data_IF_901116845750
#
_entry.id   IF_901116845750
#
_cell.length_a   1.000
_cell.length_b   1.000
_cell.length_c   1.000
_cell.angle_alpha   90.00
_cell.angle_beta   90.00
_cell.angle_gamma   90.00
#
_symmetry.space_group_name_H-M   'P 1'
#
loop_
_entity.id
_entity.type
_entity.pdbx_description
1 polymer ?
#
# COMPACT_ATOMS: atom_id res chain seq x y z
N UNK A 1 -5.93 -26.33 -5.21
CA UNK A 1 -5.27 -25.34 -6.13
C UNK A 1 -3.88 -25.13 -5.91
N UNK A 2 -3.25 -25.58 -7.29
CA UNK A 2 -1.70 -24.90 -7.19
C UNK A 2 -0.86 -23.95 -6.29
N UNK A 3 0.02 -23.73 -5.77
CA UNK A 3 0.52 -22.89 -4.56
C UNK A 3 1.28 -22.14 -5.61
N UNK A 4 1.47 -20.49 -5.65
CA UNK A 4 2.06 -20.08 -6.63
C UNK A 4 3.41 -20.10 -6.64
N UNK A 5 3.83 -20.22 -7.35
CA UNK A 5 5.88 -20.03 -7.89
C UNK A 5 6.06 -18.73 -7.88
N UNK A 6 7.00 -18.70 -6.83
CA UNK A 6 7.54 -17.02 -6.65
C UNK A 6 9.15 -17.59 -6.54
N UNK A 7 10.06 -17.21 -8.08
CA UNK A 7 11.16 -16.90 -8.00
C UNK A 7 12.00 -16.26 -7.41
N UNK A 8 12.27 -16.73 -6.37
CA UNK A 8 13.82 -15.32 -5.50
C UNK A 8 14.84 -15.42 -6.28
N UNK A 9 15.44 -14.31 -6.44
CA UNK A 9 16.42 -13.84 -7.19
C UNK A 9 17.59 -13.21 -6.42
N UNK A 10 18.39 -13.92 -5.08
CA UNK A 10 19.07 -13.04 -4.41
C UNK A 10 20.61 -13.70 -3.89
N UNK A 11 21.72 -13.42 -4.15
CA UNK A 11 23.29 -13.63 -3.79
C UNK A 11 23.63 -13.69 -2.39
N UNK A 12 23.04 -12.96 -1.52
CA UNK A 12 22.81 -12.72 -0.12
C UNK A 12 22.04 -13.94 0.58
N UNK A 13 22.88 -15.25 0.91
CA UNK A 13 22.08 -16.43 1.30
C UNK A 13 21.40 -16.10 2.42
N UNK A 14 21.90 -15.23 3.76
CA UNK A 14 21.08 -14.91 4.88
C UNK A 14 19.43 -14.13 4.30
N UNK A 15 19.46 -13.16 3.46
CA UNK A 15 18.39 -12.39 3.03
C UNK A 15 17.54 -13.43 2.02
N UNK A 16 18.42 -14.27 1.61
CA UNK A 16 17.10 -15.17 0.38
C UNK A 16 16.27 -16.18 1.40
N UNK A 17 17.10 -16.80 2.39
CA UNK A 17 16.74 -17.56 3.41
C UNK A 17 15.62 -16.97 4.08
N UNK A 18 15.44 -15.65 4.57
CA UNK A 18 14.68 -14.86 5.32
C UNK A 18 13.40 -14.74 4.54
N UNK A 19 13.71 -13.97 3.36
CA UNK A 19 12.95 -13.81 1.99
C UNK A 19 11.69 -15.33 1.94
N UNK A 20 12.82 -16.56 1.15
CA UNK A 20 11.79 -17.28 1.14
C UNK A 20 11.33 -18.17 2.35
N UNK A 21 12.18 -18.50 3.18
CA UNK A 21 11.18 -18.92 4.95
C UNK A 21 9.49 -17.75 5.03
N UNK A 22 9.58 -16.35 4.43
CA UNK A 22 8.90 -15.25 4.55
C UNK A 22 7.51 -15.74 3.79
N UNK A 23 8.02 -16.11 2.49
CA UNK A 23 7.44 -16.75 1.59
C UNK A 23 6.68 -17.89 1.39
N UNK A 24 7.30 -19.32 1.79
CA UNK A 24 6.62 -20.51 2.33
C UNK A 24 5.70 -20.06 3.54
N UNK A 25 5.80 -19.31 4.83
CA UNK A 25 4.91 -19.21 5.80
C UNK A 25 3.69 -18.44 5.32
N UNK A 26 3.95 -17.60 4.28
CA UNK A 26 2.64 -16.69 3.49
C UNK A 26 2.12 -17.67 2.74
N UNK A 27 2.31 -18.96 2.18
CA UNK A 27 1.75 -20.25 1.80
C UNK A 27 1.79 -19.66 -0.03
N UNK A 28 2.95 -19.47 -0.80
CA UNK A 28 3.65 -19.41 -1.84
C UNK A 28 4.85 -20.57 -1.72
N UNK A 29 5.20 -20.97 -2.89
CA UNK A 29 6.30 -21.74 -3.36
C UNK A 29 7.41 -20.95 -3.44
N UNK A 30 8.28 -20.62 -3.12
CA UNK A 30 9.31 -20.29 -3.49
C UNK A 30 10.27 -21.22 -4.36
N UNK A 31 11.31 -20.51 -5.08
CA UNK A 31 12.41 -21.51 -5.60
C UNK A 31 13.38 -20.07 -5.62
N UNK A 32 14.69 -20.64 -5.09
CA UNK A 32 16.02 -19.92 -5.16
C UNK A 32 16.29 -19.92 -6.08
N UNK A 33 17.59 -18.67 -6.24
CA UNK A 33 18.27 -18.60 -7.79
C UNK A 33 19.39 -17.68 -7.06
N UNK A 34 20.60 -18.33 -7.01
CA UNK A 34 21.44 -17.17 -6.36
C UNK A 34 21.66 -16.10 -7.25
N UNK A 35 22.00 -15.68 -8.85
CA UNK A 35 22.01 -14.77 -10.03
C UNK A 35 21.19 -14.88 -10.92
N UNK A 36 21.35 -13.98 -11.56
CA UNK A 36 20.35 -14.07 -12.94
C UNK A 36 20.14 -14.91 -13.98
N UNK A 37 21.58 -15.69 -13.94
CA UNK A 37 21.66 -17.10 -14.90
C UNK A 37 21.33 -17.93 -14.54
N UNK A 38 21.45 -18.43 -12.96
CA UNK A 38 20.71 -19.61 -12.92
C UNK A 38 19.66 -19.07 -12.38
N UNK A 39 18.63 -17.78 -12.60
CA UNK A 39 16.94 -17.86 -12.37
C UNK A 39 16.47 -17.66 -13.70
N UNK A 40 17.60 -17.45 -15.01
CA UNK A 40 16.99 -17.81 -16.68
C UNK A 40 17.12 -19.66 -17.13
N UNK A 41 17.88 -20.06 -15.85
CA UNK A 41 17.39 -21.67 -16.04
C UNK A 41 16.43 -22.03 -15.49
N UNK A 42 16.02 -21.81 -14.43
CA UNK A 42 14.91 -22.13 -13.58
C UNK A 42 13.44 -21.92 -14.45
N UNK A 43 13.58 -20.89 -15.14
CA UNK A 43 12.42 -19.91 -15.73
C UNK A 43 12.14 -21.23 -17.10
N UNK A 44 13.23 -22.02 -17.54
CA UNK A 44 12.99 -22.79 -18.28
C UNK A 44 12.26 -23.84 -18.20
N UNK A 45 12.45 -24.31 -17.04
CA UNK A 45 12.12 -25.64 -16.01
C UNK A 45 10.85 -25.88 -15.11
N UNK A 46 11.04 -24.64 -14.90
CA UNK A 46 9.71 -24.12 -13.75
C UNK A 46 8.70 -23.75 -14.26
N UNK A 47 7.31 -23.70 -13.78
CA UNK A 47 6.32 -22.73 -13.77
C UNK A 47 6.55 -21.20 -13.26
N UNK A 48 6.99 -20.65 -12.76
CA UNK A 48 7.11 -19.45 -12.32
C UNK A 48 5.66 -18.05 -12.64
N UNK A 49 4.92 -17.51 -11.46
CA UNK A 49 3.76 -16.80 -11.67
C UNK A 49 4.70 -15.55 -11.16
N UNK A 50 5.54 -15.66 -10.68
CA UNK A 50 6.24 -14.12 -10.29
C UNK A 50 7.94 -14.33 -10.44
N UNK A 51 8.53 -13.19 -10.30
CA UNK A 51 10.05 -13.41 -10.05
C UNK A 51 10.67 -11.87 -8.88
N UNK A 52 10.65 -12.13 -8.05
CA UNK A 52 11.49 -11.30 -6.88
C UNK A 52 13.35 -11.41 -7.39
N UNK A 53 13.55 -10.36 -7.46
CA UNK A 53 15.09 -10.15 -7.98
C UNK A 53 15.92 -9.26 -7.24
N UNK A 54 16.98 -9.19 -6.29
CA UNK A 54 17.86 -8.50 -6.35
C UNK A 54 18.07 -7.68 -7.39
N UNK A 55 18.30 -6.07 -7.64
CA UNK A 55 19.00 -4.98 -8.06
C UNK A 55 20.60 -5.48 -8.20
N UNK A 56 21.24 -5.80 -7.33
CA UNK A 56 22.44 -6.36 -7.42
C UNK A 56 23.33 -8.04 -6.73
N UNK A 57 23.35 -8.14 -7.79
CA UNK A 57 24.25 -9.11 -8.04
C UNK A 57 25.43 -9.58 -9.42
N UNK A 58 26.11 -10.53 -8.90
CA UNK A 58 27.18 -11.21 -9.92
C UNK A 58 26.97 -12.66 -10.19
N UNK A 59 27.13 -13.15 -11.56
CA UNK A 59 27.49 -12.38 -12.80
C UNK A 59 26.63 -11.81 -13.71
N UNK A 60 25.08 -11.83 -12.78
CA UNK A 60 24.35 -11.16 -14.04
C UNK A 60 23.33 -10.51 -13.06
N UNK A 61 23.27 -9.58 -13.03
CA UNK A 61 22.26 -8.19 -12.25
C UNK A 61 20.81 -8.32 -12.62
N UNK A 62 20.04 -7.77 -11.44
CA UNK A 62 18.84 -7.73 -11.63
C UNK A 62 17.95 -6.99 -12.52
N UNK A 63 18.62 -5.87 -13.52
CA UNK A 63 18.23 -5.18 -14.34
C UNK A 63 18.48 -5.58 -15.95
N UNK A 64 19.26 -6.93 -15.57
CA UNK A 64 19.83 -7.41 -16.79
C UNK A 64 18.78 -8.69 -16.81
N UNK A 65 18.89 -9.48 -16.09
CA UNK A 65 17.54 -10.47 -15.69
C UNK A 65 16.38 -9.41 -16.17
N UNK A 66 15.67 -8.64 -15.63
CA UNK A 66 14.47 -8.06 -15.43
C UNK A 66 14.48 -7.84 -17.64
N UNK A 67 15.13 -7.72 -18.18
CA UNK A 67 15.32 -7.51 -20.05
C UNK A 67 15.18 -8.37 -20.57
N UNK A 68 15.64 -9.39 -19.88
CA UNK A 68 15.85 -10.66 -20.63
C UNK A 68 14.12 -11.66 -20.28
N UNK A 69 13.76 -11.68 -19.26
CA UNK A 69 12.54 -11.98 -18.53
C UNK A 69 11.48 -11.44 -19.66
N UNK A 70 11.76 -10.15 -19.56
CA UNK A 70 10.62 -9.03 -20.21
C UNK A 70 10.61 -9.38 -21.83
N UNK A 71 11.81 -9.55 -22.36
CA UNK A 71 11.77 -10.23 -23.84
C UNK A 71 11.12 -11.28 -24.14
N UNK A 72 11.05 -12.45 -23.00
CA UNK A 72 11.16 -13.89 -23.14
C UNK A 72 9.04 -14.06 -22.61
N UNK A 73 8.92 -13.36 -21.77
CA UNK A 73 8.07 -13.40 -20.92
C UNK A 73 7.44 -12.20 -20.65
N UNK A 74 6.50 -11.49 -21.46
CA UNK A 74 6.44 -9.88 -21.05
C UNK A 74 5.31 -10.24 -20.45
N UNK A 75 4.38 -11.19 -20.02
CA UNK A 75 3.14 -11.15 -18.66
C UNK A 75 3.78 -11.25 -17.45
N UNK A 76 4.76 -11.91 -17.53
CA UNK A 76 5.64 -12.41 -16.08
C UNK A 76 5.95 -11.09 -15.27
N UNK A 77 5.23 -10.97 -13.72
CA UNK A 77 5.79 -10.00 -13.52
C UNK A 77 6.94 -9.99 -12.39
N UNK A 78 7.70 -9.22 -12.58
CA UNK A 78 8.76 -9.33 -11.86
C UNK A 78 9.23 -8.03 -10.90
N UNK A 79 9.31 -8.26 -9.94
CA UNK A 79 9.27 -7.53 -8.30
C UNK A 79 11.09 -7.02 -8.41
N UNK A 80 11.56 -6.17 -7.93
CA UNK A 80 12.55 -5.61 -7.99
C UNK A 80 13.06 -5.22 -6.36
N UNK A 81 14.25 -6.18 -5.58
CA UNK A 81 14.67 -5.54 -4.47
C UNK A 81 16.00 -4.58 -4.60
N UNK A 82 15.85 -3.57 -4.04
CA UNK A 82 17.13 -2.65 -3.56
C UNK A 82 17.69 -1.52 -2.36
N UNK A 83 18.76 -2.21 -1.88
CA UNK A 83 19.44 -1.03 -0.75
C UNK A 83 19.79 0.05 -0.91
N UNK A 84 19.41 0.66 -2.10
CA UNK A 84 20.15 2.07 -2.40
C UNK A 84 18.32 2.55 -2.98
N UNK A 85 17.56 2.87 -2.53
CA UNK A 85 16.26 3.29 -2.99
C UNK A 85 16.59 4.93 -3.48
N UNK A 86 17.94 5.24 -4.55
CA UNK A 86 17.54 6.40 -5.33
C UNK A 86 16.83 6.50 -6.15
N UNK A 87 15.36 7.01 -5.90
CA UNK A 87 14.44 7.36 -6.99
C UNK A 87 14.43 7.43 -8.48
N UNK A 88 16.04 7.59 -8.68
CA UNK A 88 16.19 7.11 -10.16
C UNK A 88 16.41 5.87 -10.57
N UNK A 89 16.78 5.01 -9.81
CA UNK A 89 17.04 3.26 -10.10
C UNK A 89 16.03 2.83 -9.77
N UNK A 90 14.57 3.02 -9.31
CA UNK A 90 13.68 2.59 -9.05
C UNK A 90 12.59 3.22 -10.45
N UNK A 91 12.81 3.87 -10.59
CA UNK A 91 12.29 4.90 -11.58
C UNK A 91 13.01 4.18 -13.95
N UNK A 92 14.25 3.93 -13.13
CA UNK A 92 14.77 2.73 -14.14
C UNK A 92 14.15 1.11 -14.55
N UNK A 93 14.13 0.40 -13.42
CA UNK A 93 13.22 -0.61 -13.53
C UNK A 93 11.72 -1.00 -13.55
N UNK A 94 11.12 -0.09 -13.12
CA UNK A 94 9.54 0.14 -13.82
C UNK A 94 9.79 0.57 -14.98
N UNK A 95 10.57 0.98 -15.37
CA UNK A 95 10.31 1.78 -17.11
C UNK A 95 10.75 -0.16 -18.02
N UNK A 96 12.09 -0.51 -17.15
CA UNK A 96 12.15 -1.49 -18.43
C UNK A 96 11.37 -2.69 -17.88
N UNK A 97 10.00 -2.50 -17.35
CA UNK A 97 8.91 -3.40 -17.31
C UNK A 97 8.79 -4.17 -16.05
N UNK A 98 9.43 -3.84 -14.65
CA UNK A 98 9.17 -4.02 -13.70
C UNK A 98 8.04 -3.84 -13.36
N UNK A 99 6.99 -4.98 -12.52
CA UNK A 99 5.71 -4.39 -11.83
C UNK A 99 5.42 -3.86 -10.45
N UNK A 100 6.84 -3.65 -9.80
CA UNK A 100 6.86 -2.91 -8.77
C UNK A 100 8.41 -2.92 -7.91
N UNK A 101 8.58 -2.32 -6.86
CA UNK A 101 10.12 -2.58 -6.47
C UNK A 101 9.66 -2.79 -5.01
N UNK A 102 10.84 -3.10 -4.16
CA UNK A 102 10.86 -3.29 -2.61
C UNK A 102 12.14 -2.25 -2.32
N UNK A 103 12.19 -1.62 -1.43
CA UNK A 103 13.33 -1.07 -0.65
C UNK A 103 13.60 -1.52 0.57
N UNK A 104 14.91 -2.18 0.44
CA UNK A 104 15.53 -2.67 1.83
C UNK A 104 15.93 -1.68 2.79
N UNK A 105 15.94 -1.85 4.30
CA UNK A 105 15.53 -3.36 4.36
C UNK A 105 13.77 -3.05 4.39
N UNK A 106 13.21 -3.94 4.42
CA UNK A 106 11.59 -3.98 4.43
C UNK A 106 11.06 -4.55 5.51
N UNK A 107 9.80 -4.48 5.77
CA UNK A 107 9.05 -5.48 6.75
C UNK A 107 8.32 -6.57 6.08
N UNK A 108 8.22 -8.18 6.44
CA UNK A 108 7.85 -9.20 6.07
C UNK A 108 6.45 -9.19 5.88
N UNK A 109 5.29 -8.57 6.18
CA UNK A 109 4.52 -7.92 5.68
C UNK A 109 4.32 -7.05 4.35
N UNK A 110 5.56 -6.00 4.02
CA UNK A 110 5.30 -5.06 2.70
C UNK A 110 5.60 -5.90 2.10
N UNK A 111 6.55 -6.77 1.90
CA UNK A 111 7.08 -8.32 0.94
C UNK A 111 5.68 -8.92 0.36
N UNK A 112 4.89 -9.36 1.35
CA UNK A 112 3.86 -10.62 1.13
C UNK A 112 2.54 -9.36 0.67
N UNK A 113 2.46 -8.48 0.87
CA UNK A 113 1.43 -7.80 0.43
C UNK A 113 1.79 -7.61 -0.57
N UNK A 114 3.00 -6.92 -1.25
CA UNK A 114 3.66 -6.92 -2.50
C UNK A 114 3.93 -8.07 -3.72
N UNK A 115 4.10 -9.23 -3.18
CA UNK A 115 4.06 -10.23 -3.74
C UNK A 115 2.39 -10.96 -4.49
N UNK A 116 1.78 -10.85 -3.11
CA UNK A 116 0.28 -11.24 -3.24
C UNK A 116 -0.44 -10.52 -4.14
N UNK A 117 -0.07 -9.08 -4.27
CA UNK A 117 -0.84 -7.82 -5.52
C UNK A 117 -0.45 -8.71 -7.00
N UNK A 118 0.99 -9.42 -7.25
CA UNK A 118 1.20 -9.54 -8.33
C UNK A 118 1.49 -11.41 -8.78
N UNK A 119 1.36 -11.97 -7.90
CA UNK A 119 0.69 -13.32 -7.87
C UNK A 119 -0.19 -14.12 -8.05
N UNK A 120 -1.47 -13.41 -8.24
CA UNK A 120 -2.42 -14.21 -8.97
C UNK A 120 -3.58 -14.66 -7.50
N UNK A 121 -2.58 -14.92 -6.33
CA UNK A 121 -3.60 -14.95 -5.31
C UNK A 121 -5.08 -14.12 -5.14
N UNK A 122 -4.67 -12.78 -5.28
CA UNK A 122 -6.19 -11.70 -5.42
C UNK A 122 -7.06 -11.89 -6.77
N UNK A 123 -7.02 -12.26 -7.82
CA UNK A 123 -7.37 -12.96 -9.19
C UNK A 123 -8.64 -14.13 -8.68
N UNK A 124 -8.42 -14.93 -8.10
CA UNK A 124 -9.52 -16.01 -8.36
C UNK A 124 -10.00 -16.31 -6.75
N UNK A 125 -10.18 -15.46 -6.13
CA UNK A 125 -10.96 -16.08 -4.80
C UNK A 125 -11.93 -15.04 -3.80
N UNK A 126 -12.11 -13.97 -4.77
CA UNK A 126 -13.44 -12.68 -4.78
C UNK A 126 -14.47 -13.00 -5.58
N UNK A 127 -14.99 -13.91 -5.66
CA UNK A 127 -16.51 -14.29 -5.77
C UNK A 127 -17.66 -13.92 -4.83
N UNK A 128 -17.27 -13.55 -3.70
CA UNK A 128 -18.00 -13.14 -2.62
C UNK A 128 -17.38 -12.41 -1.58
N UNK A 129 -17.93 -10.91 -1.16
CA UNK A 129 -18.19 -9.83 -0.35
C UNK A 129 -18.14 -10.92 1.15
N UNK A 130 -16.96 -10.78 2.00
CA UNK A 130 -17.37 -11.26 3.18
C UNK A 130 -18.10 -10.37 4.32
N UNK A 131 -19.31 -10.92 5.02
CA UNK A 131 -19.93 -9.94 6.03
C UNK A 131 -21.50 -10.42 6.00
N UNK A 132 -22.39 -10.35 7.04
CA UNK A 132 -23.28 -10.82 7.45
C UNK A 132 -24.63 -9.58 7.54
N UNK A 133 -24.05 -8.39 7.49
CA UNK A 133 -24.52 -7.09 7.53
C UNK A 133 -25.45 -7.02 6.31
N UNK A 134 -26.82 -6.33 6.60
CA UNK A 134 -27.77 -5.92 5.59
C UNK A 134 -26.70 -4.78 4.95
N UNK A 135 -25.94 -3.44 5.09
CA UNK A 135 -25.24 -3.27 4.36
C UNK A 135 -24.11 -3.58 3.36
N UNK A 136 -23.63 -4.51 3.84
CA UNK A 136 -22.65 -5.33 3.23
C UNK A 136 -23.17 -6.22 2.10
N UNK A 137 -24.76 -6.50 2.21
CA UNK A 137 -25.30 -7.14 1.51
C UNK A 137 -26.11 -6.45 0.16
N UNK A 138 -26.49 -5.48 1.02
CA UNK A 138 -26.81 -4.46 -0.27
C UNK A 138 -25.83 -3.65 -1.15
N UNK A 139 -24.88 -3.85 -0.73
CA UNK A 139 -23.60 -3.62 -1.14
C UNK A 139 -23.45 -4.42 -2.60
N UNK A 140 -23.24 -5.07 -2.11
CA UNK A 140 -22.91 -6.65 -2.83
C UNK A 140 -23.70 -6.41 -4.19
N UNK A 141 -25.41 -6.14 -3.82
CA UNK A 141 -25.64 -6.01 -4.82
C UNK A 141 -25.83 -5.56 -5.66
N UNK A 142 -25.94 -4.52 -5.59
CA UNK A 142 -25.65 -3.04 -5.51
C UNK A 142 -24.26 -3.02 -6.82
N UNK A 143 -23.19 -3.28 -6.17
CA UNK A 143 -22.17 -4.09 -7.23
C UNK A 143 -22.67 -4.88 -8.25
N UNK A 144 -23.01 -5.73 -8.00
CA UNK A 144 -23.47 -7.20 -8.97
C UNK A 144 -24.05 -6.30 -10.33
N UNK A 145 -25.20 -5.99 -9.77
CA UNK A 145 -26.07 -4.98 -11.15
C UNK A 145 -25.51 -3.32 -11.76
N UNK A 146 -24.36 -2.92 -10.90
CA UNK A 146 -22.98 -1.84 -11.43
C UNK A 146 -22.57 -2.68 -12.53
N UNK A 147 -21.57 -3.59 -12.00
CA UNK A 147 -21.02 -4.68 -12.30
C UNK A 147 -21.02 -5.06 -14.26
N UNK A 148 -22.66 -5.05 -14.70
CA UNK A 148 -23.27 -5.54 -15.86
C UNK A 148 -23.32 -4.59 -16.62
N UNK A 149 -22.28 -3.16 -16.01
CA UNK A 149 -22.14 -2.17 -17.05
C UNK A 149 -20.63 -1.63 -17.06
N UNK A 150 -20.31 -1.14 -18.04
CA UNK A 150 -18.97 -0.16 -18.46
C UNK A 150 -19.04 1.01 -17.81
N UNK A 151 -20.18 1.61 -17.09
CA UNK A 151 -19.92 2.83 -16.27
C UNK A 151 -18.77 3.00 -14.62
N UNK A 152 -18.20 4.27 -15.40
CA UNK A 152 -17.33 4.41 -14.60
C UNK A 152 -17.63 4.07 -12.60
N UNK A 153 -17.17 4.02 -12.19
CA UNK A 153 -17.87 3.51 -10.52
C UNK A 153 -16.78 4.40 -9.56
N UNK A 154 -17.21 5.37 -8.75
CA UNK A 154 -16.40 5.88 -7.53
C UNK A 154 -16.69 5.20 -6.31
N UNK A 155 -15.61 4.63 -5.94
CA UNK A 155 -15.89 3.79 -4.73
C UNK A 155 -15.50 4.74 -3.56
N UNK A 156 -16.15 4.74 -2.56
CA UNK A 156 -15.72 6.16 -1.48
C UNK A 156 -16.02 5.26 -0.20
N UNK A 157 -14.84 5.70 0.56
CA UNK A 157 -15.02 4.97 2.33
C UNK A 157 -13.79 5.41 2.91
N UNK A 158 -14.27 5.29 4.52
CA UNK A 158 -12.36 5.61 5.06
C UNK A 158 -11.30 4.49 4.93
N UNK A 159 -10.44 5.12 5.31
CA UNK A 159 -9.17 4.31 5.02
C UNK A 159 -9.84 2.62 5.86
N UNK A 160 -8.91 1.48 4.98
CA UNK A 160 -9.07 0.50 5.62
C UNK A 160 -10.38 -0.21 5.20
N UNK A 161 -11.72 0.57 4.54
CA UNK A 161 -12.54 -0.33 4.22
C UNK A 161 -12.98 -1.11 3.50
N UNK A 162 -12.01 -1.44 2.73
CA UNK A 162 -11.65 -2.80 1.85
C UNK A 162 -12.47 -2.20 0.56
N UNK A 163 -12.04 -1.21 -0.09
CA UNK A 163 -12.18 -0.31 -1.23
C UNK A 163 -12.01 -1.46 -2.67
N UNK A 164 -10.77 -1.37 -2.44
CA UNK A 164 -9.80 -2.33 -3.53
C UNK A 164 -10.51 -3.82 -3.21
N UNK A 165 -10.88 -4.55 -2.36
CA UNK A 165 -12.06 -5.99 -2.44
C UNK A 165 -13.13 -5.51 -3.16
N UNK A 166 -13.75 -4.75 -3.08
CA UNK A 166 -14.98 -3.94 -3.77
C UNK A 166 -14.79 -3.80 -4.69
N UNK A 167 -13.55 -3.18 -5.27
CA UNK A 167 -13.24 -2.94 -6.57
C UNK A 167 -13.00 -4.17 -7.69
N UNK A 168 -12.52 -5.05 -7.13
CA UNK A 168 -11.91 -6.84 -7.48
C UNK A 168 -13.58 -7.38 -7.63
N UNK A 169 -14.03 -7.21 -6.26
CA UNK A 169 -15.21 -7.94 -6.80
C UNK A 169 -16.43 -7.38 -8.32
N UNK A 170 -16.82 -6.30 -7.80
CA UNK A 170 -16.97 -5.65 -9.28
C UNK A 170 -16.66 -5.69 -10.79
N UNK A 171 -15.25 -6.01 -10.72
CA UNK A 171 -13.97 -6.70 -11.92
C UNK A 171 -14.36 -8.24 -11.98
N UNK A 172 -15.00 -9.20 -10.84
CA UNK A 172 -15.43 -10.20 -11.20
C UNK A 172 -16.84 -10.41 -11.36
N UNK A 173 -17.46 -9.74 -10.95
CA UNK A 173 -19.30 -10.01 -11.64
C UNK A 173 -19.27 -9.46 -12.83
N UNK A 174 -18.09 -8.73 -13.67
CA UNK A 174 -18.33 -7.96 -14.63
C UNK A 174 -18.30 -9.15 -16.22
N UNK A 175 -19.05 -8.40 -17.00
CA UNK A 175 -18.55 -9.39 -18.65
C UNK A 175 -16.98 -9.61 -18.78
N UNK A 176 -16.09 -8.77 -18.48
CA UNK A 176 -14.51 -8.40 -18.08
C UNK A 176 -13.74 -8.75 -17.14
N UNK A 177 -14.44 -10.12 -16.44
CA UNK A 177 -13.95 -11.01 -15.11
C UNK A 177 -12.60 -11.63 -16.01
N UNK A 178 -12.91 -12.14 -17.42
CA UNK A 178 -11.58 -13.13 -17.86
C UNK A 178 -10.62 -11.90 -18.01
N UNK A 179 -10.88 -10.66 -18.09
CA UNK A 179 -9.52 -9.78 -18.90
C UNK A 179 -8.68 -8.83 -17.65
N UNK A 180 -7.75 -8.39 -18.04
CA UNK A 180 -6.85 -7.93 -16.79
C UNK A 180 -7.59 -6.86 -15.95
N UNK A 181 -6.82 -6.96 -14.62
CA UNK A 181 -7.34 -6.22 -13.49
C UNK A 181 -6.00 -5.47 -13.47
N UNK A 182 -5.87 -4.10 -13.40
CA UNK A 182 -4.89 -3.62 -13.32
C UNK A 182 -4.99 -2.32 -12.40
N UNK A 183 -4.26 -2.84 -11.52
CA UNK A 183 -4.32 -1.86 -9.75
C UNK A 183 -3.16 -0.46 -10.38
N UNK A 184 -3.57 0.84 -9.86
CA UNK A 184 -2.38 1.80 -9.88
C UNK A 184 -2.98 2.32 -8.54
N UNK A 185 -1.95 2.65 -7.52
CA UNK A 185 -2.29 3.30 -5.90
C UNK A 185 -1.62 4.75 -6.62
N UNK A 186 -2.33 5.86 -6.75
CA UNK A 186 -1.69 7.55 -7.05
C UNK A 186 -1.23 7.84 -5.84
N UNK A 187 -1.41 7.42 -4.83
CA UNK A 187 -0.62 8.18 -3.41
C UNK A 187 1.05 7.43 -3.25
N UNK A 188 1.07 6.23 -3.62
CA UNK A 188 2.23 5.68 -3.69
C UNK A 188 3.27 5.93 -4.92
N UNK A 189 3.00 6.16 -5.87
CA UNK A 189 3.60 6.81 -6.62
C UNK A 189 3.87 8.65 -6.72
N UNK A 190 5.36 8.92 -6.67
CA UNK A 190 5.85 10.28 -7.64
C UNK A 190 5.05 10.66 -8.44
N UNK A 191 4.50 12.38 -8.38
CA UNK A 191 3.99 12.58 -9.38
C UNK A 191 4.26 12.61 -10.90
N UNK A 192 5.74 12.78 -10.93
CA UNK A 192 6.70 13.08 -11.85
C UNK A 192 6.50 11.39 -12.66
N UNK A 193 6.21 10.08 -11.89
CA UNK A 193 6.44 9.13 -12.53
C UNK A 193 4.70 8.45 -12.90
N UNK A 194 3.83 8.80 -11.92
CA UNK A 194 2.46 8.80 -11.71
C UNK A 194 2.00 8.71 -13.85
N UNK A 195 2.32 10.00 -14.17
CA UNK A 195 2.47 10.39 -15.70
C UNK A 195 2.60 9.40 -16.54
N UNK A 196 3.69 8.50 -16.44
CA UNK A 196 4.74 8.09 -16.99
C UNK A 196 4.05 6.54 -16.96
N UNK A 197 3.85 6.61 -15.92
CA UNK A 197 3.13 4.91 -15.88
C UNK A 197 1.72 4.81 -15.94
N UNK A 198 0.74 5.83 -15.88
CA UNK A 198 -0.52 5.64 -16.28
C UNK A 198 -0.27 5.52 -18.39
N UNK A 199 -0.01 6.32 -18.67
CA UNK A 199 0.22 6.48 -20.07
C UNK A 199 1.00 6.48 -21.45
N UNK A 200 2.32 5.49 -20.39
CA UNK A 200 2.96 4.92 -21.01
C UNK A 200 4.01 6.05 -21.56
N UNK A 201 4.96 5.77 -22.28
CA UNK A 201 6.20 6.81 -22.94
C UNK A 201 6.72 5.89 -24.31
N UNK A 202 7.12 6.92 -25.32
CA UNK A 202 8.12 6.24 -25.80
C UNK A 202 9.58 6.64 -25.78
N UNK A 203 10.32 5.98 -26.34
CA UNK A 203 12.00 6.23 -26.71
C UNK A 203 12.33 8.28 -26.37
N UNK A 204 13.26 8.19 -25.82
CA UNK A 204 13.55 9.97 -25.50
C UNK A 204 12.48 10.65 -25.02
N UNK A 205 11.25 10.26 -24.40
CA UNK A 205 10.08 11.24 -24.00
C UNK A 205 10.97 12.20 -22.91
N UNK A 206 11.91 11.38 -22.06
CA UNK A 206 12.26 12.10 -20.91
C UNK A 206 14.12 11.85 -20.47
N UNK A 207 14.94 11.85 -19.94
CA UNK A 207 15.80 11.91 -19.62
C UNK A 207 16.07 10.25 -18.83
N UNK A 208 16.73 9.12 -19.61
CA UNK A 208 16.41 7.85 -19.06
C UNK A 208 15.51 7.17 -19.66
N UNK A 209 14.52 7.26 -21.06
CA UNK A 209 13.57 6.86 -21.46
C UNK A 209 14.53 6.32 -22.75
N UNK A 210 15.08 4.84 -22.52
CA UNK A 210 15.64 4.39 -23.53
C UNK A 210 14.82 3.11 -24.34
N UNK A 211 14.16 3.00 -23.92
CA UNK A 211 12.97 2.05 -24.76
C UNK A 211 11.65 2.77 -24.61
N UNK A 212 10.32 1.98 -25.57
CA UNK A 212 9.43 2.94 -25.02
C UNK A 212 8.61 1.80 -24.18
N UNK A 213 7.68 2.53 -23.27
CA UNK A 213 6.87 1.41 -22.24
C UNK A 213 5.54 2.10 -22.17
N UNK A 214 4.64 0.56 -22.39
CA UNK A 214 3.25 0.96 -22.58
C UNK A 214 2.52 1.19 -20.89
N UNK A 215 1.41 2.14 -21.28
CA UNK A 215 1.26 2.64 -19.89
C UNK A 215 0.23 1.86 -19.25
N UNK A 216 -0.15 1.57 -18.22
CA UNK A 216 -1.30 0.75 -17.47
C UNK A 216 -2.75 0.63 -17.80
N UNK A 217 -3.01 1.65 -18.77
CA UNK A 217 -4.54 2.27 -19.51
C UNK A 217 -3.96 0.92 -20.91
N UNK A 218 -2.62 1.13 -20.96
CA UNK A 218 -2.72 0.12 -22.03
C UNK A 218 -2.67 -1.49 -22.11
N UNK A 219 -2.36 -1.52 -20.41
CA UNK A 219 -2.14 -2.83 -19.90
C UNK A 219 -3.49 -3.55 -19.44
N UNK A 220 -4.58 -2.39 -19.25
CA UNK A 220 -5.72 -2.83 -18.80
C UNK A 220 -6.74 -3.32 -19.84
N UNK A 221 -6.23 -3.09 -21.40
CA UNK A 221 -6.79 -3.25 -22.34
C UNK A 221 -7.75 -4.27 -22.19
N UNK A 222 -9.01 -4.61 -22.57
CA UNK A 222 -10.17 -5.57 -22.46
C UNK A 222 -10.78 -5.80 -21.12
N UNK A 223 -9.81 -5.30 -20.36
CA UNK A 223 -10.39 -5.60 -18.77
C UNK A 223 -10.64 -4.13 -18.16
N UNK A 224 -10.05 -4.29 -16.63
CA UNK A 224 -10.38 -3.39 -15.29
C UNK A 224 -8.98 -2.23 -14.94
N UNK A 225 -9.43 -1.17 -15.32
CA UNK A 225 -8.20 -0.52 -14.51
C UNK A 225 -8.55 0.68 -13.21
N UNK A 226 -7.92 0.53 -12.14
CA UNK A 226 -8.21 0.26 -10.31
C UNK A 226 -7.30 1.87 -10.32
N UNK A 227 -8.25 3.02 -10.21
CA UNK A 227 -6.66 4.45 -9.47
C UNK A 227 -7.47 4.26 -8.28
N UNK A 228 -6.77 3.76 -7.69
CA UNK A 228 -6.53 4.01 -5.81
C UNK A 228 -5.99 5.35 -5.65
N UNK A 229 -6.68 6.17 -4.44
CA UNK A 229 -6.49 7.33 -3.71
C UNK A 229 -6.09 7.98 -4.52
N UNK A 230 -7.28 8.21 -5.83
CA UNK A 230 -7.61 9.17 -6.96
C UNK A 230 -7.65 10.50 -6.30
N UNK A 231 -7.96 11.19 -5.21
CA UNK A 231 -7.64 12.14 -4.70
C UNK A 231 -6.45 12.62 -4.17
N UNK A 232 -5.28 11.97 -4.36
CA UNK A 232 -3.60 12.52 -4.13
C UNK A 232 -3.34 12.53 -5.87
N UNK A 233 -3.95 12.69 -6.70
CA UNK A 233 -3.51 13.38 -8.05
C UNK A 233 -3.35 14.29 -8.32
N UNK A 234 -2.22 15.42 -8.88
CA UNK A 234 -2.13 16.53 -8.76
C UNK A 234 -2.73 17.13 -10.28
N UNK A 235 -3.38 18.39 -10.14
CA UNK A 235 -4.25 18.98 -11.06
C UNK A 235 -4.12 19.09 -12.49
N UNK A 236 -2.57 19.10 -13.23
CA UNK A 236 -2.28 18.77 -14.31
C UNK A 236 -2.43 17.80 -14.89
N UNK A 237 -2.10 16.39 -14.06
CA UNK A 237 -2.30 14.66 -14.21
C UNK A 237 -3.80 14.58 -14.04
N UNK A 238 -5.04 15.00 -13.24
CA UNK A 238 -6.23 15.37 -13.64
C UNK A 238 -6.84 15.76 -14.51
N UNK A 239 -6.09 16.91 -15.50
CA UNK A 239 -6.76 17.03 -16.94
C UNK A 239 -6.39 16.02 -18.01
N UNK A 240 -5.22 15.40 -18.03
CA UNK A 240 -4.63 14.16 -18.63
C UNK A 240 -5.52 13.03 -18.58
N UNK A 241 -6.10 13.22 -17.35
CA UNK A 241 -6.57 11.72 -17.18
C UNK A 241 -8.31 12.00 -17.70
N UNK A 242 -8.50 13.10 -17.35
CA UNK A 242 -9.92 13.32 -17.89
C UNK A 242 -10.08 13.15 -19.75
N UNK A 243 -9.13 13.99 -20.23
CA UNK A 243 -9.03 13.45 -21.76
C UNK A 243 -8.86 12.25 -22.02
N UNK A 244 -8.38 11.51 -21.54
CA UNK A 244 -8.19 9.89 -22.13
C UNK A 244 -9.48 9.31 -21.48
N UNK A 245 -10.31 9.74 -20.36
CA UNK A 245 -11.76 9.04 -20.40
C UNK A 245 -13.04 9.52 -20.70
N UNK A 246 -12.48 10.99 -21.95
CA UNK A 246 -13.46 11.24 -22.83
C UNK A 246 -13.81 11.02 -23.79
N UNK A 247 -12.09 10.75 -24.37
CA UNK A 247 -11.52 10.46 -25.83
C UNK A 247 -12.15 8.94 -25.81
N UNK A 248 -11.20 7.95 -24.73
CA UNK A 248 -10.88 6.61 -24.82
C UNK A 248 -9.75 6.25 -25.56
N UNK A 249 -9.11 7.10 -25.46
CA UNK A 249 -7.74 7.15 -26.16
C UNK A 249 -6.28 7.54 -25.57
N UNK A 250 -5.24 6.93 -25.65
CA UNK A 250 -4.31 7.20 -24.81
C UNK A 250 -2.81 7.60 -26.00
N UNK A 251 -2.34 8.75 -25.61
CA UNK A 251 -0.89 9.12 -26.24
C UNK A 251 0.44 8.73 -24.99
N UNK A 252 1.25 8.05 -25.82
CA UNK A 252 2.36 8.33 -24.79
C UNK A 252 3.24 9.33 -24.91
N UNK A 253 3.97 9.40 -23.85
CA UNK A 253 4.76 10.53 -23.37
C UNK A 253 5.88 10.79 -24.36
N UNK A 254 5.63 12.09 -25.17
CA UNK A 254 6.68 11.83 -26.04
C UNK A 254 6.37 11.81 -27.50
N UNK A 255 5.16 10.65 -27.20
CA UNK A 255 4.76 10.23 -28.80
C UNK A 255 3.52 11.01 -29.54
N UNK A 256 3.42 10.83 -30.97
CA UNK A 256 2.02 11.16 -31.57
C UNK A 256 0.95 9.98 -31.77
N UNK A 257 1.20 8.72 -31.66
CA UNK A 257 0.39 7.33 -31.91
C UNK A 257 -0.87 7.71 -31.04
N UNK A 258 -1.65 7.62 -31.21
CA UNK A 258 -2.93 7.61 -30.40
C UNK A 258 -3.44 6.21 -30.31
N UNK A 259 -3.72 5.57 -29.23
CA UNK A 259 -4.18 4.19 -29.32
C UNK A 259 -5.34 3.77 -28.42
N UNK A 260 -6.64 3.52 -29.34
CA UNK A 260 -7.75 3.47 -28.65
C UNK A 260 -7.59 2.64 -27.63
N UNK A 261 -8.44 2.56 -26.75
CA UNK A 261 -8.88 2.32 -25.27
C UNK A 261 -10.17 1.38 -25.13
N UNK A 262 -10.18 0.13 -25.02
CA UNK A 262 -11.66 -0.54 -24.23
C UNK A 262 -11.19 -1.04 -23.05
N UNK A 263 -11.50 0.24 -21.71
CA UNK A 263 -10.63 -0.33 -20.50
C UNK A 263 -11.95 0.32 -19.83
N UNK A 264 -12.41 -0.17 -18.94
CA UNK A 264 -13.20 -0.16 -17.48
C UNK A 264 -12.74 0.46 -16.72
N UNK A 265 -12.72 1.74 -15.89
CA UNK A 265 -12.08 2.58 -15.09
C UNK A 265 -13.27 2.80 -14.23
N UNK A 266 -12.39 1.69 -13.19
CA UNK A 266 -12.77 1.91 -11.26
C UNK A 266 -11.82 3.25 -10.45
N UNK A 267 -12.38 4.13 -9.70
CA UNK A 267 -11.54 4.70 -8.86
C UNK A 267 -11.77 4.68 -7.77
N UNK A 268 -10.85 5.01 -6.63
CA UNK A 268 -11.37 4.86 -5.52
C UNK A 268 -10.69 6.67 -4.51
N UNK A 269 -11.37 6.67 -3.47
CA UNK A 269 -11.06 7.92 -2.90
C UNK A 269 -11.56 7.21 -1.07
N UNK A 270 -10.27 8.02 -0.43
CA UNK A 270 -10.70 7.77 1.47
C UNK A 270 -11.22 9.43 1.72
N UNK A 271 -11.33 10.42 0.78
CA UNK A 271 -11.66 11.70 1.05
C UNK A 271 -12.96 12.39 0.55
N UNK A 272 -13.72 13.07 1.23
CA UNK A 272 -14.93 13.71 0.57
C UNK A 272 -14.36 14.57 -0.55
N UNK A 273 -14.73 13.69 -1.95
CA UNK A 273 -14.32 14.26 -3.26
C UNK A 273 -15.22 15.59 -3.30
N UNK A 274 -16.04 16.11 -2.73
CA UNK A 274 -16.83 16.95 -3.13
C UNK A 274 -16.26 18.52 -2.05
N UNK A 275 -15.88 18.25 -0.67
CA UNK A 275 -14.77 19.04 -0.35
C UNK A 275 -13.77 19.06 -0.94
N UNK A 276 -12.95 18.21 -1.57
CA UNK A 276 -11.78 17.98 -2.56
C UNK A 276 -11.81 19.22 -3.31
N UNK A 277 -12.86 19.25 -4.34
CA UNK A 277 -13.53 20.10 -5.63
C UNK A 277 -13.97 21.08 -5.12
N UNK A 278 -14.36 21.78 -3.85
CA UNK A 278 -14.95 22.99 -3.13
C UNK A 278 -13.05 23.66 -2.89
N UNK A 279 -12.58 23.12 -2.17
CA UNK A 279 -11.66 23.72 -2.10
C UNK A 279 -10.34 23.91 -3.60
N UNK A 280 -10.59 23.62 -4.78
CA UNK A 280 -9.53 23.83 -5.48
C UNK A 280 -8.51 22.47 -5.89
N UNK A 281 -8.74 21.12 -5.06
CA UNK A 281 -7.65 20.14 -5.10
C UNK A 281 -7.96 18.80 -5.96
N UNK A 282 -9.32 19.14 -6.62
CA UNK A 282 -9.89 18.24 -7.32
C UNK A 282 -10.71 18.71 -8.77
N UNK A 283 -10.42 18.85 -10.04
CA UNK A 283 -11.12 19.44 -10.63
C UNK A 283 -12.57 18.88 -10.75
N UNK A 284 -13.37 19.47 -10.98
CA UNK A 284 -15.12 19.74 -10.94
C UNK A 284 -15.78 18.87 -11.90
N UNK A 285 -15.13 18.66 -13.37
CA UNK A 285 -15.53 18.19 -14.59
C UNK A 285 -14.72 16.90 -14.31
N UNK A 286 -13.34 16.39 -14.12
CA UNK A 286 -13.23 15.07 -13.40
C UNK A 286 -14.04 14.24 -12.63
N UNK A 287 -14.45 15.42 -11.70
CA UNK A 287 -14.95 14.54 -10.57
C UNK A 287 -16.53 13.75 -10.81
N UNK A 288 -17.09 14.39 -11.94
CA UNK A 288 -18.52 14.17 -12.74
C UNK A 288 -18.06 13.06 -13.88
N UNK A 289 -17.01 13.24 -14.48
CA UNK A 289 -16.53 11.81 -15.19
C UNK A 289 -16.47 10.59 -14.52
N UNK A 290 -15.52 10.55 -13.17
CA UNK A 290 -15.67 9.66 -12.33
C UNK A 290 -16.76 8.66 -12.04
N UNK A 291 -17.63 9.91 -11.45
CA UNK A 291 -18.48 10.05 -10.42
C UNK A 291 -20.15 9.77 -10.95
N UNK A 292 -20.12 8.71 -12.15
CA UNK A 292 -21.24 8.25 -12.70
C UNK A 292 -21.71 7.15 -12.00
N UNK A 293 -21.28 6.79 -11.22
CA UNK A 293 -21.53 5.73 -10.43
C UNK A 293 -20.99 5.50 -9.15
N UNK A 294 -21.78 6.31 -7.68
CA UNK A 294 -21.08 6.62 -6.34
C UNK A 294 -21.69 5.16 -5.86
N UNK A 295 -19.75 4.59 -4.89
CA UNK A 295 -20.45 3.04 -4.27
C UNK A 295 -20.18 3.49 -3.00
N UNK A 296 -20.61 4.13 -1.93
CA UNK A 296 -19.91 4.28 -0.83
C UNK A 296 -20.22 3.03 0.02
N UNK A 297 -18.78 2.76 0.64
CA UNK A 297 -18.46 1.09 1.84
C UNK A 297 -18.91 2.54 3.18
N UNK A 298 -19.67 1.84 4.19
CA UNK A 298 -20.04 1.87 5.18
C UNK A 298 -18.87 1.77 6.02
N UNK A 299 -18.23 2.28 7.26
CA UNK A 299 -17.06 1.66 8.12
C UNK A 299 -17.59 0.27 8.80
N UNK A 300 -16.17 0.26 9.30
CA UNK A 300 -16.84 -1.43 10.14
C UNK A 300 -17.93 -0.76 11.23
N UNK A 301 -17.48 0.05 11.93
CA UNK A 301 -18.62 0.44 13.38
C UNK A 301 -19.84 0.28 12.72
N UNK A 302 -20.53 0.75 11.78
CA UNK A 302 -21.44 1.16 10.99
C UNK A 302 -22.17 -0.52 10.61
N UNK A 303 -21.36 -1.47 10.34
CA UNK A 303 -21.80 -3.11 10.28
C UNK A 303 -21.26 -3.87 10.94
N UNK A 304 -21.82 -3.66 12.42
CA UNK A 304 -21.08 -4.34 13.48
C UNK A 304 -21.41 -6.05 12.94
N UNK A 305 -22.32 -6.55 12.52
CA UNK A 305 -22.34 -7.87 12.02
C UNK A 305 -21.51 -8.18 11.50
N UNK A 306 -20.77 -7.56 10.36
CA UNK A 306 -19.61 -8.07 10.11
C UNK A 306 -18.25 -8.83 10.50
N UNK A 307 -18.42 -7.51 12.00
CA UNK A 307 -16.86 -7.87 12.58
C UNK A 307 -16.44 -9.32 12.79
N UNK A 308 -17.26 -10.24 13.16
CA UNK A 308 -16.84 -11.74 13.34
C UNK A 308 -16.91 -12.46 12.20
N UNK A 309 -17.66 -12.77 11.21
CA UNK A 309 -17.22 -13.24 9.44
C UNK A 309 -16.12 -12.77 8.76
N UNK A 310 -15.79 -11.41 9.00
CA UNK A 310 -14.43 -10.71 8.71
C UNK A 310 -13.44 -11.44 9.30
N UNK A 311 -13.42 -11.35 10.96
CA UNK A 311 -12.35 -11.61 11.89
C UNK A 311 -12.45 -13.19 11.71
N UNK A 312 -12.81 -14.07 11.81
CA UNK A 312 -12.80 -15.37 11.25
C UNK A 312 -12.06 -16.03 9.73
N UNK A 313 -12.72 -15.11 9.05
CA UNK A 313 -12.13 -15.16 7.46
C UNK A 313 -10.53 -14.56 7.28
N UNK A 314 -10.19 -13.93 8.18
CA UNK A 314 -8.60 -13.04 7.97
C UNK A 314 -8.10 -14.23 9.27
N UNK A 315 -8.53 -14.86 9.73
CA UNK A 315 -7.36 -15.37 10.60
C UNK A 315 -7.88 -16.39 9.88
N UNK A 316 -8.92 -17.44 9.07
CA UNK A 316 -8.31 -18.25 8.38
C UNK A 316 -7.32 -18.68 7.29
N UNK A 317 -6.90 -17.16 6.70
CA UNK A 317 -5.99 -16.71 5.67
C UNK A 317 -4.84 -16.71 6.62
N UNK A 318 -4.56 -15.78 7.54
CA UNK A 318 -3.46 -16.58 8.24
C UNK A 318 -2.67 -17.32 9.33
N UNK A 319 -3.77 -18.19 9.16
CA UNK A 319 -3.39 -19.67 9.97
C UNK A 319 -2.88 -20.15 9.17
N UNK A 320 -3.58 -20.65 7.44
CA UNK A 320 -2.75 -20.88 6.62
C UNK A 320 -1.77 -20.36 6.34
N UNK A 321 -1.47 -19.44 6.12
CA UNK A 321 -0.63 -18.52 5.88
C UNK A 321 0.65 -19.21 6.68
N UNK A 322 0.93 -19.37 8.67
CA UNK A 322 1.31 -19.62 9.14
C UNK A 322 1.70 -21.42 9.42
N UNK A 323 0.93 -21.97 8.46
CA UNK A 323 0.72 -23.34 8.71
C UNK A 323 0.64 -24.28 9.58
N UNK A 324 -0.73 -23.46 10.69
CA UNK A 324 -1.31 -23.69 11.51
C UNK A 324 -2.69 -24.07 11.49
N UNK A 325 -3.33 -24.64 12.54
CA UNK A 325 -4.33 -25.01 12.93
C UNK A 325 -5.54 -23.47 13.17
N UNK A 326 -6.86 -23.46 12.55
CA UNK A 326 -7.37 -22.21 12.64
C UNK A 326 -7.92 -22.26 14.17
N UNK A 327 -7.85 -21.05 14.90
CA UNK A 327 -7.97 -21.08 16.13
C UNK A 327 -9.58 -20.68 16.16
N UNK A 328 -9.94 -20.79 17.41
CA UNK A 328 -11.64 -20.31 17.76
C UNK A 328 -11.63 -18.53 18.06
N UNK A 329 -12.68 -17.67 17.60
CA UNK A 329 -12.45 -16.80 18.46
C UNK A 329 -13.34 -16.97 19.62
N UNK A 330 -13.08 -17.40 21.04
CA UNK A 330 -13.36 -17.31 22.58
C UNK A 330 -14.50 -16.19 22.94
N UNK A 331 -15.83 -16.41 23.31
CA UNK A 331 -16.36 -15.51 23.66
C UNK A 331 -16.20 -14.03 23.95
N UNK A 332 -15.30 -13.87 24.98
CA UNK A 332 -14.79 -12.73 25.50
C UNK A 332 -14.09 -11.99 24.37
N UNK A 333 -13.22 -12.37 23.97
CA UNK A 333 -12.71 -12.19 22.32
C UNK A 333 -13.89 -11.31 21.39
N UNK A 334 -14.49 -12.34 21.49
CA UNK A 334 -16.10 -11.47 19.77
C UNK A 334 -16.63 -10.69 20.69
N UNK A 335 -16.91 -10.46 21.60
CA UNK A 335 -17.50 -9.73 22.64
C UNK A 335 -16.74 -8.25 22.58
N UNK A 336 -15.49 -8.46 22.63
CA UNK A 336 -14.23 -7.50 22.79
C UNK A 336 -14.56 -6.75 21.52
N UNK A 337 -14.03 -7.48 20.50
CA UNK A 337 -13.99 -7.34 18.80
C UNK A 337 -15.05 -6.39 18.81
N UNK A 338 -16.57 -7.11 18.89
CA UNK A 338 -18.04 -5.86 18.80
C UNK A 338 -18.06 -4.23 19.36
N UNK A 339 -17.06 -4.29 20.08
CA UNK A 339 -17.20 -3.19 21.28
C UNK A 339 -16.52 -2.14 20.53
N UNK A 340 -15.32 -2.37 19.58
CA UNK A 340 -14.68 -1.59 19.63
C UNK A 340 -14.88 -0.61 18.32
N UNK A 341 -14.65 0.70 18.25
CA UNK A 341 -14.83 1.53 17.34
C UNK A 341 -14.55 0.99 15.67
N UNK A 342 -13.49 0.46 15.50
CA UNK A 342 -12.29 0.20 14.72
C UNK A 342 -12.25 1.43 13.64
N UNK A 343 -11.71 2.33 14.05
CA UNK A 343 -11.24 3.91 13.32
C UNK A 343 -10.54 3.34 12.17
N UNK A 344 -9.65 2.49 12.06
CA UNK A 344 -8.95 2.03 11.05
C UNK A 344 -9.38 0.71 10.29
N UNK A 345 -10.81 0.31 10.44
CA UNK A 345 -11.61 -0.39 9.63
C UNK A 345 -11.23 -1.96 9.77
N UNK A 346 -11.24 -2.52 8.81
CA UNK A 346 -10.77 -3.95 8.31
C UNK A 346 -9.41 -4.26 8.61
N UNK A 347 -8.57 -3.03 8.38
CA UNK A 347 -7.11 -2.88 7.79
C UNK A 347 -6.30 -2.95 9.66
N UNK A 348 -7.22 -2.71 10.60
CA UNK A 348 -7.29 -2.34 12.18
C UNK A 348 -7.30 -3.88 12.77
N UNK A 349 -8.62 -4.47 12.17
CA UNK A 349 -9.01 -6.04 12.42
C UNK A 349 -8.04 -6.46 11.91
N UNK A 350 -7.48 -6.79 10.97
CA UNK A 350 -6.67 -7.57 10.20
C UNK A 350 -5.22 -7.81 11.16
N UNK A 351 -4.12 -6.25 11.76
CA UNK A 351 -3.34 -6.63 12.17
C UNK A 351 -3.56 -6.90 13.61
N UNK A 352 -4.58 -6.38 13.97
CA UNK A 352 -5.04 -7.04 15.71
C UNK A 352 -5.07 -8.36 15.48
N UNK A 353 -5.97 -9.46 14.60
CA UNK A 353 -5.82 -10.44 14.26
C UNK A 353 -4.14 -11.40 14.05
N UNK A 354 -3.91 -10.69 13.47
CA UNK A 354 -2.51 -11.02 13.14
C UNK A 354 -1.37 -11.24 14.38
N UNK A 355 -1.95 -10.20 15.07
CA UNK A 355 -1.05 -10.01 16.56
C UNK A 355 -1.24 -10.68 17.63
N UNK A 356 -2.68 -10.72 17.63
CA UNK A 356 -3.35 -12.14 18.44
C UNK A 356 -2.64 -13.94 17.88
N UNK A 357 -2.93 -14.08 16.54
CA UNK A 357 -2.65 -15.11 16.29
C UNK A 357 -0.71 -15.70 16.79
N UNK A 358 -0.02 -13.89 16.59
CA UNK A 358 0.99 -14.75 16.79
C UNK A 358 1.94 -14.93 17.73
N UNK A 359 0.92 -13.98 18.44
CA UNK A 359 1.04 -14.27 20.54
C UNK A 359 0.47 -15.36 21.11
N UNK A 360 -0.35 -15.69 20.84
CA UNK A 360 -1.26 -17.17 21.14
C UNK A 360 -0.93 -18.39 20.19
N UNK A 361 -0.26 -19.39 20.62
CA UNK A 361 0.03 -20.61 19.97
C UNK A 361 -1.06 -21.91 20.25
N UNK A 362 -1.87 -21.16 21.13
CA UNK A 362 -3.22 -22.00 21.23
C UNK A 362 -4.21 -22.14 20.35
N UNK A 363 -5.34 -23.33 20.35
CA UNK A 363 -6.77 -23.44 19.22
C UNK A 363 -7.31 -22.23 19.84
N UNK A 364 -7.51 -21.39 20.63
CA UNK A 364 -8.30 -20.61 21.24
C UNK A 364 -7.76 -18.92 21.17
N UNK A 365 -8.31 -17.84 20.67
CA UNK A 365 -7.99 -16.27 21.08
C UNK A 365 -9.06 -15.98 21.75
N UNK A 366 -8.52 -15.76 22.91
CA UNK A 366 -9.02 -15.18 24.36
C UNK A 366 -9.07 -13.67 24.28
N UNK A 367 -9.65 -13.66 25.44
CA UNK A 367 -9.78 -11.55 25.73
C UNK A 367 -8.29 -10.85 26.22
N UNK A 368 -7.43 -11.82 26.12
CA UNK A 368 -6.17 -11.68 26.71
C UNK A 368 -5.00 -11.04 25.78
N UNK A 369 -5.81 -11.83 24.58
CA UNK A 369 -4.81 -11.55 23.00
C UNK A 369 -5.03 -10.76 22.44
N UNK A 370 -6.08 -10.27 22.00
CA UNK A 370 -6.67 -8.78 21.34
C UNK A 370 -6.04 -7.75 22.48
N UNK A 371 -4.99 -7.45 21.43
CA UNK A 371 -4.41 -5.88 21.79
C UNK A 371 -4.85 -4.97 20.71
N UNK A 372 -5.52 -3.81 21.34
CA UNK A 372 -5.83 -2.86 20.42
C UNK A 372 -4.55 -1.47 20.68
N UNK A 373 -4.06 -0.74 19.46
CA UNK A 373 -3.17 -0.04 19.57
C UNK A 373 -3.38 1.50 20.51
N UNK A 374 -2.87 1.71 21.47
CA UNK A 374 -3.19 2.73 22.58
C UNK A 374 -2.87 4.36 21.73
N UNK A 375 -4.27 4.80 21.40
CA UNK A 375 -4.23 6.28 21.03
C UNK A 375 -5.03 6.23 19.14
N UNK A 376 -6.06 6.51 19.40
CA UNK A 376 -6.70 7.83 18.77
C UNK A 376 -8.12 7.76 19.34
N UNK A 377 -8.51 7.61 20.32
CA UNK A 377 -9.88 8.24 21.26
C UNK A 377 -9.98 9.73 21.17
N UNK A 378 -10.63 9.94 20.04
CA UNK A 378 -11.16 11.25 19.87
C UNK A 378 -12.21 11.10 21.60
N UNK A 379 -11.84 11.47 22.35
CA UNK A 379 -12.96 11.69 22.88
C UNK A 379 -13.84 12.66 22.63
N UNK A 380 -15.17 11.76 21.98
CA UNK A 380 -16.74 12.25 22.14
C UNK A 380 -17.36 12.38 23.67
N UNK A 381 -17.07 12.67 24.61
CA UNK A 381 -18.14 12.56 25.83
C UNK A 381 -18.27 14.50 25.75
N UNK A 382 -19.73 14.61 25.99
CA UNK A 382 -19.55 16.05 26.12
C UNK A 382 -19.77 16.49 27.60
N UNK A 383 -19.36 17.26 27.96
CA UNK A 383 -19.56 17.46 29.28
C UNK A 383 -20.27 18.37 29.94
N UNK A 384 -21.26 17.56 30.94
CA UNK A 384 -22.76 18.77 31.39
C UNK A 384 -22.35 19.95 31.12
N UNK A 385 -23.38 21.48 31.07
CA UNK A 385 -23.49 21.96 31.08
C UNK A 385 -23.29 22.82 32.67
N UNK A 386 -22.25 23.94 32.56
CA UNK A 386 -22.13 25.32 33.84
C UNK A 386 -21.67 26.46 32.81
N UNK A 387 -22.59 27.53 33.27
CA UNK A 387 -22.30 28.58 32.66
C UNK A 387 -21.13 29.79 32.88
N UNK A 388 -20.54 30.83 32.65
CA UNK A 388 -19.96 30.98 32.22
C UNK A 388 -18.68 32.49 32.81
N UNK A 389 -17.46 32.00 32.82
CA UNK A 389 -16.92 33.10 33.07
C UNK A 389 -15.21 33.24 32.04
N UNK A 390 -15.87 34.79 31.56
CA UNK A 390 -14.34 35.09 30.50
C UNK A 390 -13.52 34.71 30.57
N UNK A 391 -12.58 34.89 29.82
CA UNK A 391 -11.50 35.91 28.88
C UNK A 391 -10.59 34.87 28.09
N UNK A 392 -10.61 34.96 26.50
CA UNK A 392 -9.58 35.64 26.00
C UNK A 392 -8.22 34.37 26.10
N UNK A 393 -8.38 34.03 24.81
CA UNK A 393 -7.15 34.26 23.75
C UNK A 393 -6.48 32.95 23.11
N UNK A 394 -6.03 32.50 21.82
CA UNK A 394 -5.70 32.36 20.95
C UNK A 394 -4.79 30.77 20.78
N UNK A 395 -5.42 30.03 19.80
CA UNK A 395 -4.89 29.26 18.46
C UNK A 395 -3.77 28.07 18.95
N UNK A 396 -3.86 27.48 19.07
CA UNK A 396 -2.60 26.28 19.70
C UNK A 396 -2.61 25.01 18.96
N UNK A 397 -1.96 25.26 17.56
CA UNK A 397 -1.01 24.44 17.07
C UNK A 397 0.35 24.39 16.95
N UNK A 398 0.57 25.14 17.66
CA UNK A 398 2.59 25.48 17.49
C UNK A 398 2.89 25.18 18.82
N UNK A 399 2.43 24.85 19.53
CA UNK A 399 3.15 24.92 21.17
C UNK A 399 3.70 22.88 21.08
N UNK A 400 2.85 22.39 20.15
CA UNK A 400 3.60 20.96 21.12
C UNK A 400 4.81 20.48 20.41
N UNK A 401 5.07 21.29 19.27
CA UNK A 401 6.61 21.34 18.37
C UNK A 401 7.58 21.88 18.92
N UNK A 402 7.10 22.73 19.46
CA UNK A 402 8.37 24.06 20.22
C UNK A 402 8.68 23.26 21.48
N UNK A 403 7.50 22.51 22.42
CA UNK A 403 7.73 21.69 23.96
C UNK A 403 8.43 20.74 23.66
N UNK A 404 8.46 20.02 22.32
CA UNK A 404 9.16 19.23 22.17
C UNK A 404 10.65 18.99 21.56
N UNK A 405 10.65 20.77 21.04
CA UNK A 405 12.21 20.80 20.76
C UNK A 405 12.83 21.31 21.87
N UNK A 406 12.55 22.13 22.72
CA UNK A 406 12.51 22.76 24.24
C UNK A 406 12.70 21.72 25.06
N UNK A 407 12.31 20.39 25.03
CA UNK A 407 12.40 19.21 25.77
C UNK A 407 13.46 18.47 25.46
N UNK A 408 14.06 18.39 24.09
CA UNK A 408 15.11 17.63 23.55
C UNK A 408 16.12 18.20 23.63
N UNK A 409 15.99 19.55 23.57
CA UNK A 409 17.28 20.66 23.83
C UNK A 409 17.74 20.63 25.33
N UNK A 410 16.63 20.43 26.45
CA UNK A 410 16.93 20.45 27.68
C UNK A 410 17.96 19.12 27.75
N UNK A 411 17.38 18.31 27.39
CA UNK A 411 18.32 16.81 27.55
C UNK A 411 19.78 16.66 26.97
N UNK A 412 19.70 17.29 25.93
CA UNK A 412 20.96 17.47 25.13
C UNK A 412 21.89 18.01 26.14
N UNK A 413 21.57 19.10 26.41
CA UNK A 413 22.34 20.35 27.28
C UNK A 413 22.92 19.86 28.80
N UNK A 414 21.61 19.04 29.68
CA UNK A 414 21.97 17.94 30.52
C UNK A 414 23.21 17.22 30.15
N UNK A 415 22.59 16.30 29.23
CA UNK A 415 23.84 15.46 29.08
C UNK A 415 24.98 15.76 28.77
N UNK A 416 25.21 17.02 28.24
CA UNK A 416 26.10 17.46 28.01
C UNK A 416 26.79 18.24 29.62
N UNK A 417 26.38 18.86 30.25
CA UNK A 417 26.98 19.18 31.62
C UNK A 417 27.52 17.91 32.36
N UNK A 418 26.38 17.16 32.32
CA UNK A 418 26.69 16.09 33.16
C UNK A 418 27.69 14.69 32.67
N UNK A 419 28.35 14.83 31.31
CA UNK A 419 29.30 14.02 30.84
C UNK A 419 30.44 14.24 30.92
N UNK A 420 31.67 13.60 30.77
CA UNK A 420 33.33 14.10 31.06
C UNK A 420 33.61 14.28 29.28
N UNK A 421 32.89 14.00 28.64
CA UNK A 421 33.14 13.88 27.24
C UNK A 421 32.26 13.46 26.00
N UNK A 422 32.35 14.16 24.76
CA UNK A 422 31.44 13.94 24.00
C UNK A 422 30.39 12.82 23.92
N UNK A 423 31.42 11.95 23.88
CA UNK A 423 31.32 10.38 23.66
C UNK A 423 30.57 9.93 24.30
N UNK A 424 30.40 10.13 25.86
CA UNK A 424 29.66 9.47 27.16
C UNK A 424 28.42 10.22 27.26
N UNK A 425 28.16 11.81 26.45
CA UNK A 425 27.08 12.56 26.48
C UNK A 425 26.16 11.59 25.28
N UNK A 426 26.68 11.42 23.87
CA UNK A 426 25.94 10.77 23.23
C UNK A 426 25.39 9.02 23.34
N UNK A 427 26.70 8.73 24.39
CA UNK A 427 25.81 7.21 24.92
C UNK A 427 24.92 7.25 25.94
N UNK A 428 24.62 8.45 26.68
CA UNK A 428 23.71 8.45 28.01
C UNK A 428 22.42 9.07 27.03
N UNK A 429 22.72 9.74 25.84
CA UNK A 429 21.49 9.72 24.62
C UNK A 429 20.98 9.07 24.31
N UNK A 430 21.51 7.71 24.54
CA UNK A 430 21.04 6.93 23.25
C UNK A 430 21.20 6.97 21.55
N UNK A 431 22.48 8.15 21.29
CA UNK A 431 22.67 8.99 19.70
C UNK A 431 24.05 8.35 19.27
N UNK A 432 24.70 8.18 18.24
CA UNK A 432 25.70 8.14 17.61
C UNK A 432 26.33 9.27 17.77
N UNK A 433 27.78 9.52 17.97
CA UNK A 433 28.97 10.55 18.41
C UNK A 433 28.59 11.33 16.96
N UNK A 434 28.38 11.23 15.66
CA UNK A 434 27.82 11.75 14.55
C UNK A 434 26.77 12.77 14.68
N UNK A 435 25.73 11.66 14.73
CA UNK A 435 23.99 12.23 15.12
C UNK A 435 24.45 13.79 16.54
N UNK A 436 24.96 13.45 17.60
CA UNK A 436 25.44 14.07 18.11
C UNK A 436 25.85 15.56 17.95
N UNK A 437 27.17 14.98 17.07
CA UNK A 437 27.79 16.70 17.00
C UNK A 437 26.46 17.01 15.41
N UNK A 438 25.96 16.31 14.66
CA UNK A 438 25.04 17.20 13.75
C UNK A 438 23.99 18.20 14.81
N UNK A 439 23.11 17.66 15.93
CA UNK A 439 22.57 18.21 16.83
C UNK A 439 22.67 19.58 17.20
N UNK A 440 24.06 19.37 17.78
CA UNK A 440 24.79 20.43 18.14
C UNK A 440 25.08 21.79 17.41
N UNK A 441 25.79 21.01 15.67
CA UNK A 441 25.71 22.08 14.83
C UNK A 441 24.44 23.23 15.03
N UNK A 442 23.73 22.32 14.76
CA UNK A 442 22.05 22.80 14.69
C UNK A 442 21.13 23.70 15.73
N UNK A 443 21.92 23.56 17.11
CA UNK A 443 21.59 24.18 18.31
C UNK A 443 22.32 25.55 18.38
N UNK A 444 23.67 25.60 17.82
CA UNK A 444 24.38 26.50 17.44
C UNK A 444 24.14 27.61 16.50
N UNK A 445 23.08 27.07 15.24
CA UNK A 445 22.49 27.76 14.54
C UNK A 445 21.66 28.50 14.88
N UNK A 446 20.87 28.13 15.77
CA UNK A 446 19.73 28.40 16.66
C UNK A 446 19.68 29.57 17.81
N UNK A 447 20.68 29.33 18.25
CA UNK A 447 21.68 30.68 18.59
C UNK A 447 21.84 30.23 20.21
N UNK A 448 21.94 29.03 20.31
CA UNK A 448 21.92 28.36 21.93
C UNK A 448 23.38 28.05 22.30
N UNK A 449 23.84 28.49 23.53
CA UNK A 449 25.40 28.69 24.23
C UNK A 449 25.00 27.32 24.60
N UNK A 450 26.27 26.68 24.13
CA UNK A 450 26.71 24.85 24.03
C UNK A 450 27.52 25.27 25.40
N UNK A 451 27.42 24.62 26.74
CA UNK A 451 28.45 24.02 27.63
C UNK A 451 29.96 23.70 26.63
N UNK A 452 31.10 24.07 27.67
CA UNK A 452 32.57 23.93 27.06
C UNK A 452 33.03 22.80 26.84
#
# INVERSE_FOLDING_TARGET
MSEPVILVVEDDESLAEAVVDTLELSGYRPLHAADGRAALERLQTEPVDLVLTDVWMEPMDGDELLRRVKAERPDLPVLMMTAYGTIEKAVTAMREGAADYLVKPFEAEVLVNTVARYAGRYGAGATELVGDDPKTAELADLARRVAASDATTLITGESGTGKEVVARYLHGCSPRSEGPFVAVNCAAIPETMLEATLFGYEKGAFTGAHQASPGKFEQAQGGTLLLDEISEMDLGLQAKLLRVLQEREVERLGGRRVVALDVRVLATSNRDMKAEVAAGRFREDLYYRLNVFPLPIAPLRDRPRDILPLAEHLLERHARQLGRAIPRIGEGAAEQLRRHDWPGNVRELDNVLQRALILQPGDEILTQDIHFEPGTVTASTPPPSAEPASTGGVSQEGDLESELRQREQTSILEALRNAPSRKEAAARLGVSERTLRYKLARLREDGVELPG
#
